data_IF_460963311073
#
_entry.id   IF_460963311073
#
_cell.length_a   1.000
_cell.length_b   1.000
_cell.length_c   1.000
_cell.angle_alpha   90.00
_cell.angle_beta   90.00
_cell.angle_gamma   90.00
#
_symmetry.space_group_name_H-M   'P 1'
#
loop_
_entity.id
_entity.type
_entity.pdbx_description
1 polymer ?
#
# COMPACT_ATOMS: atom_id res chain seq x y z
N UNK A 1 -9.55 30.68 36.18
CA UNK A 1 -10.97 29.87 35.19
C UNK A 1 -10.15 29.44 34.11
N UNK A 2 -9.38 30.80 33.47
CA UNK A 2 -9.36 30.39 31.77
C UNK A 2 -8.03 28.97 31.73
N UNK A 3 -6.92 29.19 33.01
CA UNK A 3 -5.99 27.79 32.87
C UNK A 3 -6.54 26.38 32.73
N UNK A 4 -7.27 26.38 33.35
CA UNK A 4 -8.60 25.24 33.83
C UNK A 4 -9.65 24.74 32.33
N UNK A 5 -9.67 25.89 32.07
CA UNK A 5 -10.59 25.36 30.67
C UNK A 5 -9.61 24.75 29.42
N UNK A 6 -8.33 25.57 29.54
CA UNK A 6 -7.36 25.31 28.46
C UNK A 6 -6.76 23.86 28.73
N UNK A 7 -6.87 23.42 29.76
CA UNK A 7 -6.70 21.89 30.30
C UNK A 7 -7.25 21.24 30.28
N UNK A 8 -8.50 21.21 30.43
CA UNK A 8 -9.71 20.07 29.65
C UNK A 8 -10.06 20.12 28.19
N UNK A 9 -9.96 21.81 27.25
CA UNK A 9 -9.68 21.32 26.18
C UNK A 9 -8.43 20.54 25.11
N UNK A 10 -7.35 20.60 26.10
CA UNK A 10 -6.42 19.91 26.06
C UNK A 10 -6.45 18.27 26.28
N UNK A 11 -7.32 17.89 27.34
CA UNK A 11 -7.28 16.41 27.80
C UNK A 11 -8.24 15.40 26.68
N UNK A 12 -9.27 16.21 26.41
CA UNK A 12 -10.47 16.14 25.31
C UNK A 12 -9.80 15.63 23.99
N UNK A 13 -8.88 16.79 23.23
CA UNK A 13 -8.63 16.67 22.64
C UNK A 13 -7.32 15.30 22.14
N UNK A 14 -6.38 15.18 23.64
CA UNK A 14 -5.42 13.74 23.77
C UNK A 14 -6.04 12.89 24.10
N UNK A 15 -7.55 12.53 24.51
CA UNK A 15 -8.38 11.63 24.19
C UNK A 15 -9.12 11.51 22.83
N UNK A 16 -9.58 12.09 22.27
CA UNK A 16 -9.69 11.89 20.89
C UNK A 16 -8.96 11.45 19.45
N UNK A 17 -7.69 12.00 19.95
CA UNK A 17 -6.59 11.19 18.94
C UNK A 17 -6.06 9.76 19.76
N UNK A 18 -6.14 9.41 20.77
CA UNK A 18 -6.20 7.88 21.12
C UNK A 18 -7.40 7.53 20.43
N UNK A 19 -8.27 7.93 20.76
CA UNK A 19 -9.72 7.17 20.15
C UNK A 19 -9.02 6.91 18.11
N UNK A 20 -8.52 7.98 17.67
CA UNK A 20 -8.89 7.74 15.59
C UNK A 20 -7.62 6.93 15.98
N UNK A 21 -6.20 6.44 16.71
CA UNK A 21 -5.26 6.25 16.78
C UNK A 21 -5.95 4.39 16.91
N UNK A 22 -6.97 3.95 17.63
CA UNK A 22 -7.67 2.84 17.77
C UNK A 22 -7.67 2.20 16.40
N UNK A 23 -8.19 3.29 15.43
CA UNK A 23 -9.28 2.57 14.15
C UNK A 23 -7.98 2.76 13.20
N UNK A 24 -6.86 3.51 13.34
CA UNK A 24 -5.95 3.33 12.37
C UNK A 24 -5.88 1.74 11.45
N UNK A 25 -5.74 0.45 12.26
CA UNK A 25 -5.84 -0.75 11.70
C UNK A 25 -6.83 -1.20 11.17
N UNK A 26 -8.22 -0.85 11.91
CA UNK A 26 -9.34 -1.76 11.54
C UNK A 26 -10.41 -0.78 10.82
N UNK A 27 -10.15 0.53 10.89
CA UNK A 27 -11.10 0.85 9.79
C UNK A 27 -10.58 2.47 10.40
N UNK A 28 -8.98 3.00 8.80
CA UNK A 28 -8.70 3.59 8.86
C UNK A 28 -9.29 5.42 8.14
N UNK A 29 -10.69 4.60 7.48
CA UNK A 29 -11.62 6.00 7.56
C UNK A 29 -12.31 6.72 8.44
N UNK A 30 -12.41 5.54 9.02
CA UNK A 30 -13.42 6.35 10.49
C UNK A 30 -12.30 7.16 11.20
N UNK A 31 -11.03 6.87 11.39
CA UNK A 31 -9.78 7.34 11.90
C UNK A 31 -9.76 8.88 11.47
N UNK A 32 -10.08 8.90 10.38
CA UNK A 32 -10.28 10.54 9.64
C UNK A 32 -11.37 11.50 9.98
N UNK A 33 -12.43 10.24 10.10
CA UNK A 33 -13.57 11.24 10.44
C UNK A 33 -13.04 11.53 11.77
N UNK A 34 -12.67 10.88 12.76
CA UNK A 34 -12.27 11.19 14.56
C UNK A 34 -11.43 12.61 13.98
N UNK A 35 -10.31 12.47 13.07
CA UNK A 35 -9.59 13.92 13.16
C UNK A 35 -10.31 14.60 12.90
N UNK A 36 -11.06 14.84 11.52
CA UNK A 36 -11.72 15.81 10.72
C UNK A 36 -13.03 16.29 11.88
N UNK A 37 -13.37 15.96 13.41
CA UNK A 37 -14.18 16.15 13.91
C UNK A 37 -13.47 17.16 15.00
N UNK A 38 -12.15 17.06 15.05
CA UNK A 38 -11.17 17.84 16.21
C UNK A 38 -11.28 19.57 15.91
N UNK A 39 -11.78 20.36 16.84
CA UNK A 39 -11.86 21.56 16.64
C UNK A 39 -10.23 21.98 17.35
N UNK A 40 -9.97 23.16 17.44
CA UNK A 40 -8.75 23.81 17.51
C UNK A 40 -7.40 23.69 17.38
N UNK A 41 -6.89 22.58 16.41
CA UNK A 41 -5.91 22.24 15.74
C UNK A 41 -4.72 23.25 15.79
N UNK A 42 -5.49 24.32 15.18
CA UNK A 42 -4.57 25.27 15.28
C UNK A 42 -3.67 26.08 16.74
N UNK A 43 -4.15 25.83 17.31
CA UNK A 43 -4.37 26.24 19.12
C UNK A 43 -3.70 25.03 19.64
N UNK A 44 -3.77 24.17 19.42
CA UNK A 44 -2.63 23.00 20.11
C UNK A 44 -2.03 23.18 20.22
N UNK A 45 -1.12 22.51 22.13
CA UNK A 45 0.43 22.14 21.87
C UNK A 45 0.75 21.39 20.94
N UNK A 46 2.01 21.83 20.61
CA UNK A 46 2.98 21.49 19.71
C UNK A 46 2.66 19.91 19.52
N UNK A 47 3.15 19.26 20.30
CA UNK A 47 3.17 17.73 20.33
C UNK A 47 1.56 17.05 20.16
N UNK A 48 0.35 17.64 20.72
CA UNK A 48 -0.63 17.22 20.05
C UNK A 48 -1.18 17.51 18.62
N UNK A 49 -0.17 18.79 17.92
CA UNK A 49 -0.45 19.07 16.79
C UNK A 49 0.44 17.63 15.89
N UNK A 50 1.48 17.28 16.19
CA UNK A 50 2.12 16.75 15.73
C UNK A 50 1.56 15.26 15.80
N UNK A 51 1.11 15.01 17.05
CA UNK A 51 0.24 13.81 16.41
C UNK A 51 -1.17 13.57 15.79
N UNK A 52 -0.98 14.85 15.83
CA UNK A 52 -2.47 14.42 14.67
C UNK A 52 -2.43 14.77 13.44
N UNK A 53 -0.99 15.33 13.06
CA UNK A 53 -0.53 15.12 11.69
C UNK A 53 -0.14 13.77 11.28
N UNK A 54 0.51 13.04 12.24
CA UNK A 54 1.17 11.43 12.37
C UNK A 54 -0.27 10.45 12.30
N UNK A 55 -1.36 10.67 12.84
CA UNK A 55 -2.50 9.68 12.47
C UNK A 55 -2.88 10.25 11.39
N UNK A 56 -3.27 11.06 10.54
CA UNK A 56 -3.64 11.69 9.42
C UNK A 56 -2.93 11.11 8.47
N UNK A 57 -1.51 11.57 8.31
CA UNK A 57 -0.60 10.88 7.32
C UNK A 57 -0.88 9.27 7.51
N UNK A 58 -1.01 8.63 8.92
CA UNK A 58 -0.87 7.21 8.49
C UNK A 58 -2.18 6.57 8.36
N UNK A 59 -3.24 7.32 8.37
CA UNK A 59 -4.57 7.06 7.91
C UNK A 59 -4.88 7.30 6.55
N UNK A 60 -4.12 8.58 6.15
CA UNK A 60 -4.34 8.80 4.61
C UNK A 60 -3.63 7.59 4.13
N UNK A 61 -2.11 6.87 4.45
CA UNK A 61 -1.92 5.92 3.24
C UNK A 61 -2.87 4.61 2.80
N UNK A 62 -3.84 4.33 3.42
CA UNK A 62 -4.40 2.82 3.17
C UNK A 62 -5.88 3.13 2.78
N UNK A 63 -6.12 4.77 3.11
CA UNK A 63 -7.27 5.62 2.18
C UNK A 63 -7.06 6.67 1.23
N UNK A 64 -5.93 5.95 0.26
CA UNK A 64 -5.29 6.60 -0.79
C UNK A 64 -5.61 8.01 -1.12
N UNK A 65 -5.48 8.99 0.18
CA UNK A 65 -5.92 9.98 0.39
C UNK A 65 -4.32 10.72 -0.01
N UNK A 66 -3.45 11.11 -1.06
CA UNK A 66 -1.80 11.24 -1.17
C UNK A 66 -2.13 13.07 -0.95
N UNK A 67 -2.91 14.15 -1.30
CA UNK A 67 -2.39 15.01 -1.13
C UNK A 67 -2.73 15.60 0.24
N UNK A 68 -3.85 15.07 1.14
CA UNK A 68 -4.06 14.93 3.32
C UNK A 68 -2.55 14.40 3.18
N UNK A 69 -2.23 13.38 2.73
CA UNK A 69 -1.21 12.41 3.46
C UNK A 69 0.02 13.70 3.17
N UNK A 70 0.49 14.63 1.71
CA UNK A 70 1.99 15.40 2.26
C UNK A 70 1.50 16.65 2.97
N UNK A 71 0.00 16.98 2.75
CA UNK A 71 0.45 18.15 3.74
C UNK A 71 0.06 18.06 5.34
N UNK A 72 -0.17 16.97 5.65
CA UNK A 72 0.61 16.09 7.03
C UNK A 72 1.85 16.20 7.45
N UNK A 73 2.60 15.21 6.37
CA UNK A 73 4.17 15.74 6.33
C UNK A 73 5.20 16.84 6.59
N UNK A 74 4.07 18.08 5.62
CA UNK A 74 4.74 19.25 5.58
C UNK A 74 4.42 19.98 6.63
N UNK A 75 3.24 19.94 7.68
CA UNK A 75 2.85 20.59 8.26
C UNK A 75 4.30 20.31 9.36
N UNK A 76 4.38 18.56 9.86
CA UNK A 76 5.25 18.47 10.46
C UNK A 76 6.72 18.61 10.76
N UNK A 77 7.05 19.07 9.45
CA UNK A 77 8.60 19.31 9.13
C UNK A 77 8.42 20.50 9.40
N UNK A 78 7.48 21.65 9.31
CA UNK A 78 7.87 22.72 10.12
C UNK A 78 8.51 22.85 11.66
N UNK A 79 7.91 21.37 12.23
CA UNK A 79 8.33 21.48 13.71
C UNK A 79 9.18 20.73 13.82
N UNK A 80 10.40 20.33 13.31
CA UNK A 80 11.84 19.56 12.99
C UNK A 80 12.53 19.70 13.86
N UNK A 81 12.44 21.10 14.66
CA UNK A 81 13.35 21.38 15.81
C UNK A 81 12.83 20.55 17.18
N UNK A 82 12.00 20.04 17.37
CA UNK A 82 11.10 19.73 18.26
C UNK A 82 11.58 18.37 19.01
N UNK A 83 11.51 18.11 20.33
CA UNK A 83 11.81 16.55 20.60
C UNK A 83 10.45 15.68 20.23
N UNK A 84 9.25 15.92 20.07
CA UNK A 84 8.42 15.05 19.39
C UNK A 84 8.44 14.57 17.99
N UNK A 85 9.32 15.95 17.47
CA UNK A 85 9.14 15.55 15.77
C UNK A 85 10.57 14.44 15.97
N UNK A 86 11.61 14.40 16.58
CA UNK A 86 12.65 13.59 16.38
C UNK A 86 11.80 12.45 17.33
N UNK A 87 11.36 12.07 18.00
CA UNK A 87 10.63 11.00 18.86
C UNK A 87 10.17 10.25 17.68
N UNK A 88 9.63 10.37 16.73
CA UNK A 88 8.77 10.52 15.59
C UNK A 88 9.33 10.03 14.40
N UNK A 89 10.71 10.20 14.26
CA UNK A 89 11.09 10.70 12.87
C UNK A 89 10.83 9.50 12.00
N UNK A 90 11.13 7.96 12.68
CA UNK A 90 10.93 6.90 11.87
C UNK A 90 9.68 6.56 11.06
N UNK A 91 8.43 7.34 11.48
CA UNK A 91 7.23 7.36 11.38
C UNK A 91 7.26 8.29 10.30
N UNK A 92 7.58 9.97 10.26
CA UNK A 92 7.63 10.83 9.49
C UNK A 92 8.13 10.17 8.11
N UNK A 93 9.63 10.01 8.62
CA UNK A 93 10.78 9.75 6.83
C UNK A 93 9.59 8.49 6.49
N UNK A 94 9.18 7.25 6.86
CA UNK A 94 8.57 6.31 6.55
C UNK A 94 7.20 6.94 5.65
N UNK A 95 6.58 7.63 6.04
CA UNK A 95 5.21 8.25 5.63
C UNK A 95 5.71 9.28 4.20
N UNK A 96 6.70 9.81 4.57
CA UNK A 96 7.40 10.78 3.36
C UNK A 96 7.62 9.27 2.12
N UNK A 97 8.84 8.32 2.30
CA UNK A 97 9.10 7.53 1.42
C UNK A 97 7.99 6.90 0.96
N UNK A 98 6.58 6.72 1.50
CA UNK A 98 5.59 5.92 1.14
C UNK A 98 5.13 7.15 -0.28
N UNK A 99 4.73 8.64 0.33
CA UNK A 99 4.63 9.38 -0.56
C UNK A 99 5.26 9.77 -1.54
N UNK A 100 6.52 9.53 -1.77
CA UNK A 100 7.44 9.61 -2.68
C UNK A 100 7.78 8.88 -3.69
N UNK A 101 7.35 7.76 -3.20
CA UNK A 101 6.83 6.14 -3.95
C UNK A 101 6.03 6.24 -5.19
N UNK A 102 4.84 6.93 -4.38
CA UNK A 102 3.69 7.03 -4.88
C UNK A 102 3.99 8.15 -6.48
N UNK A 103 4.33 9.04 -5.66
CA UNK A 103 4.83 10.63 -6.67
C UNK A 103 5.77 9.74 -7.81
N UNK A 104 6.27 8.84 -7.95
CA UNK A 104 8.03 8.49 -8.63
C UNK A 104 9.12 9.42 -8.72
N UNK A 105 8.78 9.67 -7.02
CA UNK A 105 10.25 10.52 -6.70
C UNK A 105 10.90 8.88 -6.18
N UNK A 106 11.06 8.26 -7.11
CA UNK A 106 11.83 6.93 -6.49
C UNK A 106 13.73 6.75 -5.98
N UNK A 107 14.40 7.70 -6.30
CA UNK A 107 15.70 7.85 -5.60
C UNK A 107 15.10 8.72 -3.91
N UNK A 108 14.35 9.82 -4.13
CA UNK A 108 14.52 10.44 -2.91
C UNK A 108 13.62 9.38 -1.92
N UNK A 109 12.27 8.76 -2.58
CA UNK A 109 11.88 7.81 -1.63
C UNK A 109 13.05 6.80 -1.16
N UNK A 110 14.03 6.50 -1.48
CA UNK A 110 14.73 5.48 -1.03
C UNK A 110 15.55 6.30 0.10
N UNK A 111 16.29 7.71 -0.16
CA UNK A 111 17.03 8.41 0.83
C UNK A 111 15.99 8.40 2.13
N UNK A 112 14.72 9.15 2.13
CA UNK A 112 13.93 9.11 2.91
C UNK A 112 13.43 7.37 3.69
N UNK A 113 13.46 6.80 2.75
CA UNK A 113 13.03 5.04 4.10
C UNK A 113 14.77 4.48 4.49
N UNK A 114 15.64 4.81 4.07
CA UNK A 114 16.79 4.06 4.50
C UNK A 114 17.49 4.99 5.29
N UNK A 115 16.75 6.56 5.82
CA UNK A 115 16.95 7.55 6.94
C UNK A 115 16.28 7.24 8.01
N UNK A 116 14.67 6.54 7.45
CA UNK A 116 13.71 5.89 8.64
C UNK A 116 14.34 4.62 9.42
N UNK A 117 14.85 4.13 8.40
CA UNK A 117 15.12 2.51 8.84
C UNK A 117 16.52 2.83 9.52
N UNK A 118 17.81 3.73 9.49
CA UNK A 118 18.67 4.29 10.35
C UNK A 118 17.79 4.24 12.30
N UNK A 119 16.79 4.66 11.73
CA UNK A 119 17.00 5.62 12.88
C UNK A 119 15.05 4.64 14.17
N UNK A 120 15.05 3.56 13.28
CA UNK A 120 14.16 2.79 13.49
C UNK A 120 14.56 1.97 14.92
N UNK A 121 13.66 2.41 15.63
CA UNK A 121 13.94 2.08 17.11
C UNK A 121 13.62 0.24 17.53
N UNK A 122 12.73 -0.14 16.95
CA UNK A 122 12.32 -1.75 17.47
C UNK A 122 12.45 -2.43 15.86
N UNK A 123 12.77 -3.91 16.23
CA UNK A 123 12.46 -4.62 14.92
C UNK A 123 10.87 -4.89 14.47
N UNK A 124 9.60 -4.37 14.63
CA UNK A 124 8.68 -4.02 14.36
C UNK A 124 8.64 -2.78 13.11
N UNK A 125 9.40 -1.71 13.51
CA UNK A 125 9.70 -0.53 12.77
C UNK A 125 10.36 -0.95 11.59
N UNK A 126 11.78 -1.31 11.66
CA UNK A 126 12.62 -2.33 10.66
C UNK A 126 11.17 -3.34 9.76
N UNK A 127 10.77 -4.20 10.76
CA UNK A 127 10.05 -4.97 9.40
C UNK A 127 9.19 -4.38 8.90
N UNK A 128 8.20 -3.24 9.15
CA UNK A 128 7.78 -2.63 8.00
C UNK A 128 8.40 -1.60 7.06
N UNK A 129 9.77 -1.18 7.41
CA UNK A 129 10.60 -0.53 6.93
C UNK A 129 11.00 -1.20 5.84
N UNK A 130 11.80 -2.46 6.15
CA UNK A 130 12.44 -3.39 4.96
C UNK A 130 11.12 -3.77 4.14
N UNK A 131 9.58 -3.97 4.37
CA UNK A 131 8.90 -3.70 3.55
C UNK A 131 8.78 -2.73 2.57
N UNK A 132 8.78 -1.76 2.99
CA UNK A 132 8.49 -0.52 2.33
C UNK A 132 10.05 -0.43 1.31
N UNK A 133 11.21 -0.68 2.01
CA UNK A 133 11.86 -0.58 1.16
C UNK A 133 12.21 -1.21 0.09
N UNK A 134 11.72 -2.82 0.34
CA UNK A 134 11.80 -3.78 -0.64
C UNK A 134 10.94 -3.49 -1.72
N UNK A 135 9.84 -3.04 -1.37
CA UNK A 135 8.56 -2.24 -2.34
C UNK A 135 9.13 -1.61 -3.47
N UNK A 136 9.66 -0.38 -2.66
CA UNK A 136 10.68 0.58 -3.96
C UNK A 136 11.07 -0.07 -4.33
N UNK A 137 12.47 -0.96 -4.09
CA UNK A 137 13.68 -1.59 -5.18
C UNK A 137 12.67 -2.65 -6.23
N UNK A 138 11.33 -3.07 -5.68
CA UNK A 138 11.03 -3.86 -6.75
C UNK A 138 10.38 -2.23 -8.01
N UNK A 139 10.00 -1.52 -7.75
CA UNK A 139 9.48 -0.58 -8.31
C UNK A 139 10.64 0.05 -9.21
N UNK A 140 12.12 0.08 -8.41
CA UNK A 140 13.00 0.59 -8.81
C UNK A 140 13.64 -0.23 -10.03
N UNK A 141 12.50 -1.66 -10.18
CA UNK A 141 13.30 -2.97 -11.09
C UNK A 141 14.57 -3.68 -10.85
N UNK A 142 14.82 -2.91 -9.41
CA UNK A 142 15.99 -3.63 -8.42
C UNK A 142 15.61 -4.97 -7.78
N UNK A 143 15.58 -6.18 -9.32
CA UNK A 143 14.72 -7.47 -8.38
C UNK A 143 15.28 -8.48 -7.21
N UNK A 144 16.46 -8.49 -7.86
CA UNK A 144 17.80 -8.97 -6.73
C UNK A 144 17.36 -8.05 -5.50
N UNK A 145 17.66 -6.83 -5.33
CA UNK A 145 17.70 -6.10 -4.01
C UNK A 145 16.72 -6.25 -2.97
N UNK A 146 15.40 -6.25 -3.67
CA UNK A 146 13.69 -6.25 -3.49
C UNK A 146 13.97 -8.00 -2.69
N UNK A 147 13.97 -8.59 -3.58
CA UNK A 147 13.91 -10.68 -2.70
C UNK A 147 14.89 -10.40 -1.88
N UNK A 148 15.99 -10.32 -1.97
CA UNK A 148 16.86 -10.26 -1.13
C UNK A 148 16.51 -9.40 0.50
N UNK A 149 15.54 -8.56 0.03
CA UNK A 149 14.98 -7.76 1.64
C UNK A 149 13.92 -8.27 2.03
N UNK A 150 13.00 -9.08 0.96
CA UNK A 150 11.87 -9.05 1.35
C UNK A 150 11.81 -10.57 2.10
N UNK A 151 13.08 -11.79 2.03
CA UNK A 151 13.37 -12.81 2.30
C UNK A 151 13.86 -12.33 3.95
N UNK A 152 14.89 -11.76 3.93
CA UNK A 152 15.18 -11.09 5.00
C UNK A 152 14.24 -10.55 6.13
N UNK A 153 12.84 -9.76 5.89
CA UNK A 153 11.99 -9.40 6.64
C UNK A 153 11.05 -10.79 6.87
N UNK A 154 10.68 -11.51 5.91
CA UNK A 154 9.94 -12.92 5.95
C UNK A 154 10.44 -13.38 7.10
N UNK A 155 11.87 -13.83 7.43
CA UNK A 155 12.55 -14.76 8.38
C UNK A 155 12.01 -13.77 9.90
N UNK A 156 12.73 -12.74 9.82
CA UNK A 156 12.43 -12.14 11.05
C UNK A 156 10.88 -11.94 11.47
N UNK A 157 9.85 -11.55 10.43
CA UNK A 157 8.26 -11.86 10.56
C UNK A 157 7.91 -13.08 11.02
N UNK A 158 8.41 -14.07 11.07
CA UNK A 158 8.26 -15.22 11.34
C UNK A 158 8.77 -15.26 12.95
N UNK A 159 10.24 -14.72 12.91
CA UNK A 159 10.67 -14.86 14.99
C UNK A 159 9.74 -13.95 15.22
N UNK A 160 9.38 -12.90 14.77
CA UNK A 160 8.53 -11.97 15.86
C UNK A 160 6.84 -12.27 15.80
N UNK A 161 6.51 -13.22 15.32
CA UNK A 161 5.25 -14.17 15.22
C UNK A 161 4.06 -12.64 14.45
N UNK A 162 5.05 -11.93 13.49
CA UNK A 162 3.78 -10.44 12.40
C UNK A 162 3.19 -11.57 11.81
N UNK A 163 2.10 -12.11 12.06
CA UNK A 163 1.19 -12.55 10.76
C UNK A 163 0.35 -11.87 9.88
N UNK A 164 0.35 -10.35 10.36
CA UNK A 164 -0.10 -9.46 9.78
C UNK A 164 0.71 -9.22 8.57
N UNK A 165 2.39 -9.08 8.91
CA UNK A 165 3.06 -8.60 8.44
C UNK A 165 3.54 -9.57 7.36
N UNK A 166 3.39 -10.94 7.39
CA UNK A 166 4.13 -12.18 6.98
C UNK A 166 3.04 -11.98 5.70
N UNK A 167 1.89 -11.81 5.62
CA UNK A 167 0.74 -12.06 4.52
C UNK A 167 1.06 -11.46 3.82
N UNK A 168 1.31 -9.74 3.98
CA UNK A 168 1.78 -8.71 2.93
C UNK A 168 3.01 -9.13 2.45
N UNK A 169 4.38 -9.67 2.75
CA UNK A 169 5.54 -9.81 2.66
C UNK A 169 4.90 -10.88 1.58
N UNK A 170 4.54 -11.92 1.75
CA UNK A 170 3.97 -13.29 1.15
C UNK A 170 3.48 -12.75 -0.61
N UNK A 171 2.33 -12.13 -0.24
CA UNK A 171 1.61 -10.98 -1.35
C UNK A 171 3.05 -10.77 -2.14
N UNK A 172 3.60 -9.90 -1.30
CA UNK A 172 4.49 -8.85 -2.26
C UNK A 172 5.67 -9.74 -2.91
N UNK A 173 6.04 -11.14 -2.53
CA UNK A 173 6.71 -11.62 -3.38
C UNK A 173 6.02 -12.32 -3.95
N UNK A 174 4.88 -12.82 -3.85
CA UNK A 174 4.43 -13.44 -5.30
C UNK A 174 4.19 -12.37 -6.37
N UNK A 175 3.87 -10.86 -6.25
CA UNK A 175 3.83 -9.67 -6.65
C UNK A 175 4.95 -9.36 -7.53
N UNK A 176 6.70 -9.73 -6.79
CA UNK A 176 7.77 -10.07 -7.36
C UNK A 176 8.15 -11.19 -8.26
N UNK A 177 7.46 -12.15 -8.22
CA UNK A 177 7.70 -13.25 -8.87
C UNK A 177 7.02 -13.17 -10.00
N UNK A 178 5.86 -12.91 -10.40
CA UNK A 178 5.12 -12.74 -11.41
C UNK A 178 6.08 -11.25 -12.24
N UNK A 179 6.34 -10.20 -11.86
CA UNK A 179 7.20 -9.37 -12.42
C UNK A 179 8.17 -10.32 -13.14
N UNK A 180 8.94 -11.14 -12.29
CA UNK A 180 9.87 -11.99 -13.10
C UNK A 180 9.53 -12.91 -13.87
N UNK A 181 8.21 -12.84 -14.16
CA UNK A 181 7.99 -14.14 -15.21
C UNK A 181 7.45 -15.89 -14.46
N UNK A 182 7.56 -15.35 -13.14
CA UNK A 182 7.74 -16.75 -12.26
C UNK A 182 6.49 -17.21 -12.02
N UNK A 183 5.98 -17.56 -12.87
CA UNK A 183 4.17 -17.82 -12.53
C UNK A 183 3.56 -19.22 -11.28
N UNK A 184 4.52 -19.94 -11.52
CA UNK A 184 4.55 -21.34 -10.12
C UNK A 184 4.97 -20.36 -9.36
N UNK A 185 5.85 -20.46 -9.11
CA UNK A 185 6.70 -19.33 -7.87
C UNK A 185 5.90 -18.40 -7.30
N UNK A 186 5.26 -17.20 -8.11
CA UNK A 186 4.09 -16.75 -7.78
C UNK A 186 2.79 -17.23 -6.88
N UNK A 187 2.39 -18.23 -7.95
CA UNK A 187 0.95 -18.81 -7.40
C UNK A 187 1.72 -19.39 -5.71
N UNK A 188 2.67 -19.81 -5.65
CA UNK A 188 2.64 -20.46 -4.11
C UNK A 188 2.75 -19.12 -2.74
N UNK A 189 3.27 -18.49 -3.45
CA UNK A 189 3.37 -17.06 -1.94
C UNK A 189 2.13 -16.42 -2.21
N UNK A 190 1.07 -16.13 -3.35
CA UNK A 190 -0.15 -15.95 -3.06
C UNK A 190 -1.27 -17.08 -2.80
N UNK A 191 -0.77 -18.47 -2.53
CA UNK A 191 -1.79 -18.81 -1.48
C UNK A 191 -1.74 -18.94 -0.56
N UNK A 192 0.14 -18.75 0.19
CA UNK A 192 0.25 -18.65 1.94
C UNK A 192 -0.53 -17.24 2.05
N UNK A 193 -0.23 -16.31 0.75
CA UNK A 193 -1.00 -14.73 1.68
C UNK A 193 -2.04 -14.83 1.75
N UNK A 194 -2.68 -15.65 0.99
CA UNK A 194 -4.58 -15.33 1.29
C UNK A 194 -4.63 -16.52 2.13
N UNK A 195 -3.87 -17.39 2.67
CA UNK A 195 -4.37 -17.93 3.91
C UNK A 195 -4.10 -17.42 5.43
N UNK A 196 -2.94 -16.83 5.02
CA UNK A 196 -2.43 -16.08 6.42
C UNK A 196 -3.58 -14.91 6.82
N UNK A 197 -4.28 -13.96 5.11
CA UNK A 197 -4.90 -13.15 5.20
C UNK A 197 -6.66 -13.65 6.10
N UNK A 198 -6.95 -15.24 5.78
CA UNK A 198 -7.72 -15.59 6.34
C UNK A 198 -7.72 -15.94 7.13
N UNK A 199 -6.37 -16.75 7.58
CA UNK A 199 -6.27 -16.31 9.19
C UNK A 199 -6.57 -15.30 10.35
N UNK A 200 -6.56 -14.48 9.50
CA UNK A 200 -6.55 -12.83 10.76
C UNK A 200 -7.36 -12.14 9.97
N UNK A 201 -8.86 -12.71 9.08
CA UNK A 201 -9.93 -11.76 9.32
C UNK A 201 -9.53 -10.76 8.24
N UNK A 202 -8.32 -10.61 7.69
CA UNK A 202 -8.14 -9.41 6.82
C UNK A 202 -8.57 -9.43 5.31
N UNK A 203 -9.73 -8.50 5.47
CA UNK A 203 -10.99 -8.60 4.34
C UNK A 203 -9.64 -8.61 2.69
N UNK A 204 -9.65 -6.74 3.02
CA UNK A 204 -8.83 -6.18 1.78
C UNK A 204 -7.59 -7.21 1.38
N UNK A 205 -7.10 -7.57 2.19
CA UNK A 205 -6.10 -8.28 1.80
C UNK A 205 -6.22 -10.12 1.58
N UNK A 206 -7.56 -10.53 1.56
CA UNK A 206 -7.79 -11.63 0.96
C UNK A 206 -8.48 -11.26 -0.25
N UNK A 207 -9.11 -10.02 -0.79
CA UNK A 207 -9.23 -9.52 -2.19
C UNK A 207 -8.64 -9.95 -2.87
N UNK A 208 -7.47 -9.06 -2.43
CA UNK A 208 -6.03 -8.79 -3.26
C UNK A 208 -5.11 -9.90 -3.39
N UNK A 209 -4.92 -10.64 -2.30
CA UNK A 209 -4.53 -12.17 -2.70
C UNK A 209 -5.58 -12.61 -3.41
N UNK A 210 -6.20 -13.18 -3.02
CA UNK A 210 -7.50 -14.01 -4.12
C UNK A 210 -7.72 -13.46 -5.61
N UNK A 211 -7.56 -12.43 -5.87
CA UNK A 211 -7.65 -11.63 -6.84
C UNK A 211 -6.15 -12.07 -8.28
N UNK A 212 -5.24 -11.62 -7.09
CA UNK A 212 -3.49 -12.02 -7.56
C UNK A 212 -3.71 -13.72 -7.55
N UNK A 213 -4.10 -14.43 -7.19
CA UNK A 213 -3.89 -15.96 -7.24
C UNK A 213 -4.68 -16.78 -8.15
N UNK A 214 -5.94 -15.86 -8.70
CA UNK A 214 -6.89 -16.08 -10.29
C UNK A 214 -6.73 -15.73 -10.98
N UNK A 215 -5.43 -15.18 -11.28
CA UNK A 215 -4.79 -14.18 -12.27
C UNK A 215 -3.59 -15.27 -12.31
N UNK A 216 -2.59 -15.74 -11.61
CA UNK A 216 -1.50 -17.00 -12.02
C UNK A 216 -2.50 -18.03 -12.32
N UNK A 217 -3.27 -18.64 -11.46
CA UNK A 217 -4.12 -19.75 -12.10
C UNK A 217 -4.74 -19.67 -13.41
N UNK A 218 -4.94 -18.53 -14.02
CA UNK A 218 -5.59 -18.08 -15.41
C UNK A 218 -4.57 -18.38 -16.32
N UNK A 219 -3.36 -17.53 -16.32
CA UNK A 219 -2.00 -17.65 -16.69
C UNK A 219 -1.63 -18.91 -17.45
N UNK A 220 -1.88 -20.02 -16.00
CA UNK A 220 -1.69 -21.38 -15.82
C UNK A 220 -2.73 -22.25 -16.81
N UNK A 221 -3.96 -21.41 -17.26
CA UNK A 221 -4.57 -22.59 -17.72
C UNK A 221 -5.57 -23.11 -16.72
N UNK A 222 -5.56 -23.25 -15.68
CA UNK A 222 -5.80 -24.51 -14.11
C UNK A 222 -7.33 -23.59 -14.13
N UNK A 223 -8.42 -24.40 -15.04
CA UNK A 223 -9.58 -23.62 -14.63
C UNK A 223 -10.29 -23.97 -13.41
N UNK A 224 -10.41 -25.58 -13.10
CA UNK A 224 -11.20 -25.69 -12.24
C UNK A 224 -10.28 -25.15 -11.13
N UNK A 225 -9.41 -24.68 -10.77
CA UNK A 225 -8.75 -24.25 -9.63
C UNK A 225 -9.37 -22.43 -9.78
N UNK A 226 -9.46 -21.53 -10.48
CA UNK A 226 -10.00 -20.81 -10.95
C UNK A 226 -11.56 -20.62 -10.32
N UNK A 227 -12.25 -21.38 -11.06
CA UNK A 227 -13.71 -22.07 -10.50
C UNK A 227 -14.01 -22.25 -9.03
N UNK A 228 -13.22 -22.82 -8.44
CA UNK A 228 -13.26 -22.82 -6.81
C UNK A 228 -12.93 -21.39 -5.88
N UNK A 229 -11.84 -20.27 -6.36
CA UNK A 229 -11.62 -19.29 -6.37
C UNK A 229 -12.59 -18.30 -6.45
N UNK A 230 -12.86 -18.01 -7.65
CA UNK A 230 -13.64 -16.76 -8.26
C UNK A 230 -14.89 -16.59 -7.45
N UNK A 231 -16.00 -17.32 -7.58
CA UNK A 231 -17.45 -17.62 -6.25
C UNK A 231 -16.84 -16.62 -4.83
N UNK A 232 -16.24 -17.11 -4.05
CA UNK A 232 -15.62 -16.36 -2.79
C UNK A 232 -14.94 -15.20 -2.88
N UNK A 233 -13.99 -15.04 -3.63
CA UNK A 233 -13.23 -14.01 -4.12
C UNK A 233 -14.28 -12.58 -4.51
N UNK A 234 -15.10 -13.12 -5.87
CA UNK A 234 -15.93 -12.08 -6.26
C UNK A 234 -16.91 -11.50 -5.17
N UNK A 235 -17.46 -12.47 -4.54
CA UNK A 235 -18.57 -12.06 -3.37
C UNK A 235 -18.17 -11.25 -2.51
N UNK A 236 -16.80 -11.40 -1.96
CA UNK A 236 -15.78 -10.71 -0.56
C UNK A 236 -15.67 -9.05 -1.68
N UNK A 237 -15.34 -9.00 -3.23
CA UNK A 237 -14.38 -7.93 -3.48
C UNK A 237 -16.38 -7.07 -3.91
N UNK A 238 -17.45 -7.75 -3.89
CA UNK A 238 -18.80 -7.11 -4.51
C UNK A 238 -19.02 -6.32 -2.68
N UNK A 239 -18.75 -7.23 -1.53
CA UNK A 239 -19.45 -7.00 -0.48
C UNK A 239 -18.63 -5.54 -0.07
N UNK A 240 -17.10 -5.74 -0.74
CA UNK A 240 -16.19 -4.33 -0.37
C UNK A 240 -15.94 -3.67 -1.41
N UNK A 241 -16.84 -2.77 -2.05
CA UNK A 241 -16.27 -2.39 -3.70
C UNK A 241 -15.31 -1.46 -3.73
N UNK A 242 -14.33 -1.83 -4.83
CA UNK A 242 -13.35 -1.00 -5.28
C UNK A 242 -13.02 -1.15 -6.59
N UNK A 243 -12.97 -0.27 -7.13
CA UNK A 243 -13.01 0.34 -8.56
C UNK A 243 -12.00 -0.58 -9.46
N UNK A 244 -10.93 -0.58 -8.81
CA UNK A 244 -9.66 -1.26 -9.05
C UNK A 244 -9.95 -2.49 -9.32
N UNK A 245 -10.39 -2.88 -8.33
CA UNK A 245 -10.62 -4.85 -8.04
C UNK A 245 -11.59 -4.84 -8.42
N UNK A 246 -12.69 -4.31 -9.13
CA UNK A 246 -14.01 -4.66 -9.97
C UNK A 246 -13.06 -4.86 -11.30
N UNK A 247 -12.62 -3.90 -12.09
CA UNK A 247 -11.78 -3.70 -12.91
C UNK A 247 -10.62 -4.75 -13.65
N UNK A 248 -10.06 -5.35 -12.85
CA UNK A 248 -9.27 -6.17 -12.04
C UNK A 248 -10.21 -7.48 -12.76
N UNK A 249 -10.89 -7.99 -11.87
CA UNK A 249 -12.15 -9.11 -11.86
C UNK A 249 -12.99 -9.33 -13.61
N UNK A 250 -13.31 -7.98 -14.33
CA UNK A 250 -13.41 -8.28 -15.31
C UNK A 250 -12.73 -8.92 -16.18
N UNK A 251 -11.58 -8.29 -16.00
CA UNK A 251 -10.37 -9.09 -17.28
C UNK A 251 -10.19 -10.53 -17.21
N UNK A 252 -10.19 -10.79 -15.62
CA UNK A 252 -9.98 -12.20 -15.28
C UNK A 252 -11.55 -13.03 -15.54
N UNK A 253 -12.31 -12.53 -15.93
CA UNK A 253 -13.71 -12.92 -16.17
C UNK A 253 -13.47 -13.17 -17.58
N UNK A 254 -13.47 -12.00 -18.44
CA UNK A 254 -13.15 -12.64 -19.74
C UNK A 254 -12.45 -13.30 -20.33
N UNK A 255 -10.99 -13.45 -19.52
CA UNK A 255 -10.11 -14.61 -19.71
C UNK A 255 -10.58 -16.04 -19.69
N UNK A 256 -11.44 -16.05 -18.69
CA UNK A 256 -11.95 -17.39 -18.18
C UNK A 256 -13.44 -18.23 -19.17
N UNK A 257 -14.00 -16.99 -19.43
CA UNK A 257 -15.13 -17.46 -20.47
C UNK A 257 -14.02 -17.48 -22.07
N UNK A 258 -13.39 -17.11 -22.04
CA UNK A 258 -12.54 -17.39 -23.35
C UNK A 258 -11.77 -19.07 -23.33
N UNK A 259 -11.02 -19.26 -21.74
CA UNK A 259 -10.62 -20.52 -22.01
C UNK A 259 -11.63 -21.64 -21.77
N UNK A 260 -13.06 -21.24 -21.96
CA UNK A 260 -14.13 -22.13 -21.94
C UNK A 260 -14.73 -22.07 -23.43
N UNK A 261 -14.25 -21.94 -23.60
CA UNK A 261 -14.41 -21.26 -25.37
C UNK A 261 -15.01 -20.50 -26.01
N UNK A 262 -15.67 -19.17 -25.04
CA UNK A 262 -16.95 -18.15 -25.84
C UNK A 262 -15.60 -17.03 -26.22
N UNK A 263 -16.38 -16.89 -27.79
CA UNK A 263 -15.93 -15.70 -28.43
C UNK A 263 -16.34 -14.28 -28.07
N UNK A 264 -14.96 -13.15 -26.97
CA UNK A 264 -14.75 -11.91 -26.69
C UNK A 264 -16.01 -11.30 -27.68
N UNK A 265 -16.70 -10.65 -27.16
CA UNK A 265 -17.33 -9.73 -28.33
C UNK A 265 -16.88 -8.45 -27.94
N UNK A 266 -16.85 -7.56 -29.49
CA UNK A 266 -16.25 -6.33 -30.14
C UNK A 266 -16.37 -5.35 -28.63
N UNK A 267 -17.91 -5.53 -27.77
CA UNK A 267 -18.32 -4.62 -26.55
C UNK A 267 -17.63 -4.84 -25.27
N UNK A 268 -17.56 -6.02 -25.22
CA UNK A 268 -16.78 -6.51 -24.29
C UNK A 268 -15.02 -6.23 -24.15
N UNK A 269 -14.50 -6.07 -25.19
CA UNK A 269 -13.33 -5.54 -25.62
C UNK A 269 -13.40 -4.12 -25.66
N UNK A 270 -14.00 -3.15 -25.71
CA UNK A 270 -14.60 -1.92 -25.16
C UNK A 270 -14.36 -1.90 -23.84
N UNK A 271 -15.28 -2.52 -22.97
CA UNK A 271 -15.24 -2.33 -21.81
C UNK A 271 -14.09 -2.69 -20.99
N UNK A 272 -13.41 -3.67 -21.74
CA UNK A 272 -12.01 -4.04 -20.86
C UNK A 272 -11.15 -2.78 -21.07
N UNK A 273 -10.95 -2.05 -22.33
CA UNK A 273 -10.39 -0.88 -22.77
C UNK A 273 -10.61 0.05 -21.40
N UNK A 274 -11.80 0.37 -21.11
CA UNK A 274 -12.56 1.16 -20.26
C UNK A 274 -11.47 0.49 -18.89
N UNK A 275 -11.91 -0.29 -18.36
CA UNK A 275 -11.64 -1.10 -16.95
C UNK A 275 -9.77 -1.10 -16.62
N UNK A 276 -9.15 -1.17 -18.00
CA UNK A 276 -7.88 -0.82 -17.97
C UNK A 276 -7.16 0.47 -17.55
N UNK A 277 -8.02 1.18 -17.65
CA UNK A 277 -7.83 2.62 -17.04
C UNK A 277 -7.73 3.04 -15.89
N UNK A 278 -8.48 2.04 -15.14
CA UNK A 278 -9.29 1.87 -13.50
C UNK A 278 -8.56 1.10 -13.35
N UNK A 279 -7.42 0.38 -13.46
CA UNK A 279 -6.50 -0.34 -12.91
C UNK A 279 -5.60 0.08 -12.05
N UNK A 280 -5.22 -0.58 -10.64
CA UNK A 280 -4.38 0.23 -9.54
C UNK A 280 -3.14 0.81 -9.39
N UNK A 281 -2.19 0.45 -10.42
CA UNK A 281 -1.28 0.73 -10.65
C UNK A 281 -0.32 0.31 -11.99
N UNK A 282 0.79 1.10 -12.37
CA UNK A 282 1.43 0.85 -13.97
C UNK A 282 1.55 -0.86 -13.84
N UNK A 283 2.09 -1.74 -12.61
CA UNK A 283 2.68 -2.56 -12.18
C UNK A 283 1.01 -3.60 -12.84
N UNK A 284 0.14 -3.37 -12.16
CA UNK A 284 -0.78 -4.44 -12.96
C UNK A 284 -1.44 -4.09 -14.13
N UNK A 285 -1.22 -2.90 -14.76
CA UNK A 285 -1.46 -2.48 -15.76
C UNK A 285 -0.38 -3.29 -16.95
N UNK A 286 0.66 -3.33 -16.67
CA UNK A 286 2.00 -3.94 -16.99
C UNK A 286 1.56 -5.78 -17.28
N UNK A 287 1.26 -5.65 -16.37
CA UNK A 287 0.90 -7.48 -16.20
C UNK A 287 -0.37 -7.51 -17.23
N UNK A 288 -1.77 -7.20 -16.92
CA UNK A 288 -3.03 -7.21 -17.97
C UNK A 288 -2.20 -7.26 -19.51
N UNK A 289 -1.29 -6.29 -19.56
CA UNK A 289 -0.92 -6.06 -20.83
C UNK A 289 -0.10 -7.21 -21.41
N UNK A 290 0.72 -7.95 -20.61
CA UNK A 290 1.24 -8.97 -20.96
C UNK A 290 0.84 -10.06 -20.61
N UNK A 291 -0.14 -10.60 -20.17
CA UNK A 291 -0.54 -11.63 -20.34
C UNK A 291 -2.30 -12.05 -20.36
N UNK A 292 -3.16 -11.03 -20.62
CA UNK A 292 -4.10 -11.04 -20.85
C UNK A 292 -4.59 -9.77 -22.38
N UNK A 293 -3.86 -8.95 -22.80
CA UNK A 293 -4.25 -8.39 -23.84
C UNK A 293 -3.86 -8.81 -25.38
N UNK A 294 -3.61 -9.05 -25.54
CA UNK A 294 -3.10 -10.35 -26.48
C UNK A 294 -4.23 -11.50 -26.88
N UNK A 295 -4.11 -12.11 -25.91
CA UNK A 295 -5.36 -13.34 -25.57
C UNK A 295 -7.01 -12.92 -25.52
N UNK A 296 -7.18 -12.17 -25.20
CA UNK A 296 -8.06 -11.15 -25.72
C UNK A 296 -8.26 -10.30 -26.74
N UNK A 297 -7.51 -10.12 -27.69
CA UNK A 297 -7.55 -9.05 -28.55
C UNK A 297 -8.09 -7.99 -27.94
N UNK A 298 -7.37 -7.66 -26.91
CA UNK A 298 -7.71 -5.92 -26.64
C UNK A 298 -6.71 -4.61 -26.71
N UNK A 299 -6.99 -3.60 -27.47
CA UNK A 299 -5.87 -3.13 -27.91
C UNK A 299 -5.53 -2.00 -26.50
N UNK A 300 -4.58 -1.96 -26.03
CA UNK A 300 -3.97 -1.25 -25.10
C UNK A 300 -2.45 -0.92 -24.77
N UNK A 301 -2.63 0.06 -24.66
CA UNK A 301 -0.80 0.68 -24.66
C UNK A 301 -0.19 0.40 -23.03
N UNK A 302 1.29 -0.39 -23.00
CA UNK A 302 1.59 -0.19 -21.58
C UNK A 302 2.21 0.77 -21.21
N UNK A 303 2.04 0.74 -20.17
CA UNK A 303 2.35 1.82 -18.99
C UNK A 303 3.71 2.08 -19.88
N UNK A 304 4.47 3.72 -20.00
CA UNK A 304 5.99 3.74 -20.15
C UNK A 304 6.64 3.74 -19.11
N UNK A 305 7.78 3.41 -18.95
CA UNK A 305 8.91 3.37 -18.46
C UNK A 305 9.13 5.13 -17.27
N UNK A 306 8.85 4.40 -15.95
CA UNK A 306 8.85 5.98 -15.25
C UNK A 306 10.11 6.68 -15.64
N UNK A 307 10.17 7.81 -15.86
CA UNK A 307 11.02 8.79 -15.77
C UNK A 307 11.41 9.38 -14.50
N UNK A 308 13.03 9.75 -14.42
CA UNK A 308 13.09 9.75 -12.79
C UNK A 308 12.60 11.12 -12.77
N UNK A 309 12.55 11.76 -11.24
CA UNK A 309 11.92 13.05 -10.38
C UNK A 309 12.59 13.42 -9.46
N UNK A 310 13.11 14.46 -9.47
CA UNK A 310 13.76 14.69 -8.02
C UNK A 310 12.58 15.65 -7.37
N UNK A 311 12.11 15.19 -6.00
CA UNK A 311 11.43 16.15 -5.44
C UNK A 311 12.10 17.42 -4.44
N UNK A 312 11.63 17.98 -4.38
CA UNK A 312 12.25 19.40 -4.04
C UNK A 312 11.54 20.32 -2.87
N UNK A 313 11.69 20.76 -1.34
CA UNK A 313 11.05 21.34 -0.72
C UNK A 313 11.97 21.83 0.28
N UNK A 314 12.04 23.14 1.25
CA UNK A 314 12.86 23.55 1.86
C UNK A 314 13.46 23.02 2.75
N UNK A 315 12.71 21.87 3.31
CA UNK A 315 12.99 21.00 4.69
C UNK A 315 13.97 19.78 4.44
N UNK A 316 13.97 19.18 2.89
CA UNK A 316 14.53 18.16 2.17
C UNK A 316 15.53 17.91 2.37
N UNK A 317 16.67 18.58 2.24
CA UNK A 317 17.99 18.96 2.44
C UNK A 317 18.64 18.36 3.64
N UNK A 318 17.68 18.24 4.80
CA UNK A 318 17.81 17.26 6.23
C UNK A 318 17.64 16.00 5.81
N UNK A 319 16.92 15.53 4.87
CA UNK A 319 16.34 14.06 4.84
C UNK A 319 17.22 13.57 3.70
N UNK A 320 18.13 14.10 3.13
CA UNK A 320 19.06 13.99 1.80
C UNK A 320 20.23 13.56 3.08
N UNK A 321 20.56 14.13 3.75
CA UNK A 321 21.58 14.29 4.61
C UNK A 321 21.54 13.35 5.34
N UNK A 322 20.46 12.94 5.86
CA UNK A 322 19.94 12.42 7.17
C UNK A 322 20.82 12.29 8.45
N UNK A 323 20.21 14.08 9.03
CA UNK A 323 21.04 14.27 10.19
C UNK A 323 20.15 14.74 10.56
N UNK A 324 19.57 14.37 12.08
CA UNK A 324 18.84 15.36 12.92
C UNK A 324 19.16 15.30 14.30
#
# INVERSE_FOLDING_TARGET
MIKAALADDSTQFAQKLDEAKDYLTVNPAHSLVILDSLEGLSTAPVDLYIQWHLLNARASVPTNQQDRLYDSINAVFAHSHTVTFKANLPTVLSALGIWLRHQEYLQDAEMSLECAYKYAKNDRQRLSLMNSIALLARNQNRYQKARNIYHKARQLAIELKQTPILAMLESNLGSLALDQGKVPEAEQYFRSALLGYQAIDKRAGQISAGINLMFVILIQKHIVNYERLQGPTSTLTNAFPNVAKQAWLQWLEARYRQLEGEIISQATRDELQVAYTQLESDKVKILVHRYLAKELSVDIIAPQPITEKSFSSSWFAKVKRCQW
#
